data_IF_252979984440
#
_entry.id   IF_252979984440
#
_cell.length_a   1.000
_cell.length_b   1.000
_cell.length_c   1.000
_cell.angle_alpha   90.00
_cell.angle_beta   90.00
_cell.angle_gamma   90.00
#
_symmetry.space_group_name_H-M   'P 1'
#
loop_
_entity.id
_entity.type
_entity.pdbx_description
1 polymer ?
#
# COMPACT_ATOMS: atom_id res chain seq x y z
N UNK A 1 -20.04 -8.19 -20.59
CA UNK A 1 -18.75 -8.22 -19.91
C UNK A 1 -18.74 -6.76 -19.49
N UNK A 2 -18.73 -6.34 -18.02
CA UNK A 2 -18.62 -5.36 -17.62
C UNK A 2 -17.66 -5.00 -16.61
N UNK A 3 -16.02 -4.39 -16.80
CA UNK A 3 -15.38 -4.11 -15.59
C UNK A 3 -16.25 -2.85 -14.66
N UNK A 4 -15.85 -3.30 -13.32
CA UNK A 4 -16.80 -2.91 -12.21
C UNK A 4 -15.69 -1.87 -11.64
N UNK A 5 -15.99 -0.84 -10.69
CA UNK A 5 -15.03 -0.53 -9.70
C UNK A 5 -15.47 -1.29 -8.53
N UNK A 6 -14.61 -1.92 -8.12
CA UNK A 6 -14.59 -2.57 -6.91
C UNK A 6 -14.19 -1.97 -5.62
N UNK A 7 -13.14 -1.54 -5.42
CA UNK A 7 -12.71 -1.11 -3.90
C UNK A 7 -11.57 0.17 -4.31
N UNK A 8 -11.55 1.38 -3.75
CA UNK A 8 -10.11 2.03 -3.21
C UNK A 8 -9.49 2.01 -2.29
N UNK A 9 -8.40 1.55 -2.07
CA UNK A 9 -7.72 1.34 -1.20
C UNK A 9 -7.05 2.71 -0.44
N UNK A 10 -6.52 3.53 0.30
CA UNK A 10 -5.89 4.72 0.90
C UNK A 10 -5.11 4.28 1.98
N UNK A 11 -3.81 5.14 2.17
CA UNK A 11 -3.01 5.18 3.15
C UNK A 11 -4.34 6.56 4.19
N UNK A 12 -4.55 6.11 5.39
CA UNK A 12 -5.17 6.77 6.38
C UNK A 12 -4.69 5.96 7.79
N UNK A 13 -5.00 6.89 8.75
CA UNK A 13 -5.10 6.37 10.00
C UNK A 13 -6.13 5.26 10.92
N UNK A 14 -6.97 4.69 9.48
CA UNK A 14 -8.36 4.27 10.54
C UNK A 14 -8.23 2.46 9.89
N UNK A 15 -7.89 3.14 8.42
CA UNK A 15 -8.19 1.08 7.35
C UNK A 15 -6.58 0.65 7.70
N UNK A 16 -5.65 1.34 7.98
CA UNK A 16 -4.02 0.99 7.87
C UNK A 16 -3.60 0.62 9.13
N UNK A 17 -2.72 -0.99 8.99
CA UNK A 17 -2.41 -1.59 10.17
C UNK A 17 -1.08 -1.45 9.99
N UNK A 18 -0.49 -1.33 11.36
CA UNK A 18 1.08 -1.42 11.20
C UNK A 18 1.45 -2.55 12.11
N UNK A 19 2.87 -3.17 11.23
CA UNK A 19 3.61 -4.35 12.51
C UNK A 19 5.19 -3.79 12.21
N UNK A 20 5.96 -4.93 12.91
CA UNK A 20 7.13 -4.80 12.48
C UNK A 20 7.68 -5.57 11.46
N UNK A 21 6.76 -6.31 10.36
CA UNK A 21 7.21 -6.61 9.70
C UNK A 21 6.32 -6.77 8.56
N UNK A 22 6.45 -6.30 7.16
CA UNK A 22 4.93 -6.61 6.14
C UNK A 22 4.22 -7.78 6.55
N UNK A 23 4.83 -9.25 6.81
CA UNK A 23 3.90 -10.56 6.31
C UNK A 23 3.08 -9.88 7.78
N UNK A 24 3.32 -9.50 9.05
CA UNK A 24 2.19 -9.29 10.00
C UNK A 24 1.53 -8.52 9.68
N UNK A 25 2.19 -7.05 9.68
CA UNK A 25 0.97 -5.98 8.68
C UNK A 25 0.14 -6.70 7.91
N UNK A 26 0.47 -7.56 6.49
CA UNK A 26 -0.61 -7.66 6.09
C UNK A 26 -1.82 -8.81 6.90
N UNK A 27 -1.28 -9.96 7.62
CA UNK A 27 -1.99 -10.36 8.06
C UNK A 27 -3.02 -9.87 9.62
N UNK A 28 -2.53 -8.21 10.01
CA UNK A 28 -3.12 -8.15 10.69
C UNK A 28 -4.39 -6.70 9.98
N UNK A 29 -4.54 -6.26 8.95
CA UNK A 29 -4.95 -5.84 7.75
C UNK A 29 -6.04 -6.95 7.22
N UNK A 30 -5.49 -7.88 7.56
CA UNK A 30 -6.61 -8.97 6.89
C UNK A 30 -7.83 -9.50 7.81
N UNK A 31 -7.21 -9.33 9.07
CA UNK A 31 -8.14 -9.40 10.16
C UNK A 31 -8.68 -8.61 11.18
N UNK A 32 -8.58 -7.53 10.42
CA UNK A 32 -8.33 -6.48 11.51
C UNK A 32 -8.40 -5.76 12.56
N UNK A 33 -7.11 -6.29 12.72
CA UNK A 33 -6.44 -6.50 14.65
C UNK A 33 -4.70 -5.55 14.20
N UNK A 34 -4.54 -5.03 15.32
CA UNK A 34 -3.05 -4.32 15.64
C UNK A 34 -3.42 -2.86 15.93
N UNK A 35 -2.41 -2.30 15.65
CA UNK A 35 -2.70 -0.46 15.83
C UNK A 35 -2.27 0.17 14.45
N UNK A 36 -2.37 1.03 14.78
CA UNK A 36 -2.63 2.00 13.36
C UNK A 36 -2.03 3.25 13.00
N UNK A 37 -1.11 3.59 11.74
CA UNK A 37 -0.08 4.62 12.06
C UNK A 37 -0.80 6.35 12.25
N UNK A 38 -0.46 7.05 12.86
CA UNK A 38 -0.68 8.67 12.86
C UNK A 38 -0.49 9.01 11.48
N UNK A 39 -1.47 10.33 11.52
CA UNK A 39 -0.81 11.62 10.55
C UNK A 39 0.65 12.28 10.93
N UNK A 40 0.85 12.09 9.43
CA UNK A 40 2.17 12.90 9.49
C UNK A 40 1.87 14.21 8.53
N UNK A 41 2.20 15.21 9.02
CA UNK A 41 2.09 16.83 8.08
C UNK A 41 3.02 16.19 6.75
N UNK A 42 2.50 16.51 5.58
CA UNK A 42 3.23 16.79 4.29
C UNK A 42 4.23 17.45 4.74
N UNK A 43 5.48 17.14 4.16
CA UNK A 43 7.48 17.77 3.57
C UNK A 43 6.73 18.68 2.90
N UNK A 44 7.74 19.90 2.64
CA UNK A 44 7.29 20.72 1.45
C UNK A 44 7.41 20.48 0.11
N UNK A 45 8.89 19.21 0.16
CA UNK A 45 9.01 18.90 -0.73
C UNK A 45 8.65 17.93 -1.63
N UNK A 46 7.50 16.53 -0.51
CA UNK A 46 6.92 15.83 -0.47
C UNK A 46 6.09 15.93 -2.12
N UNK A 47 5.57 14.93 -2.97
CA UNK A 47 4.74 15.02 -3.58
C UNK A 47 2.81 14.44 -3.05
N UNK A 48 2.19 14.91 -3.76
CA UNK A 48 0.64 14.72 -3.29
C UNK A 48 -0.33 13.76 -4.37
N UNK A 49 -0.83 12.46 -3.91
CA UNK A 49 -1.10 12.09 -4.53
C UNK A 49 -2.86 12.17 -3.77
N UNK A 50 -3.14 13.56 -4.76
CA UNK A 50 -4.31 13.87 -4.95
C UNK A 50 -5.65 13.50 -5.62
N UNK A 51 -6.52 13.55 -6.03
CA UNK A 51 -7.44 13.32 -6.94
C UNK A 51 -7.86 14.55 -7.64
N UNK A 52 -8.37 14.81 -8.86
CA UNK A 52 -8.75 16.08 -9.14
C UNK A 52 -9.69 16.99 -8.27
N UNK A 53 -9.97 18.22 -8.68
CA UNK A 53 -11.05 19.29 -7.49
C UNK A 53 -12.22 18.57 -8.02
N UNK A 54 -12.65 18.23 -8.84
CA UNK A 54 -14.02 18.01 -9.39
C UNK A 54 -14.10 16.16 -9.41
N UNK A 55 -13.53 15.36 -9.14
CA UNK A 55 -13.63 13.76 -8.98
C UNK A 55 -14.38 13.62 -7.48
N UNK A 56 -15.71 14.29 -7.56
CA UNK A 56 -16.85 13.78 -6.55
C UNK A 56 -17.82 12.56 -6.27
N UNK A 57 -18.25 12.14 -5.08
CA UNK A 57 -19.26 11.42 -5.35
C UNK A 57 -20.74 11.69 -6.48
N UNK A 58 -20.62 13.30 -7.07
CA UNK A 58 -21.36 13.96 -7.64
C UNK A 58 -21.19 13.27 -8.81
N UNK A 59 -20.92 13.15 -9.39
CA UNK A 59 -20.29 12.61 -11.04
C UNK A 59 -20.22 11.03 -11.04
N UNK A 60 -21.66 10.95 -11.96
CA UNK A 60 -21.26 9.59 -12.61
C UNK A 60 -20.19 8.89 -12.83
N UNK A 61 -19.21 9.83 -12.89
CA UNK A 61 -18.20 8.79 -13.91
C UNK A 61 -17.21 8.45 -13.00
N UNK A 62 -17.03 9.30 -11.74
CA UNK A 62 -16.18 8.83 -10.27
C UNK A 62 -16.83 7.76 -9.47
N UNK A 63 -16.17 6.41 -9.94
CA UNK A 63 -16.71 5.47 -8.80
C UNK A 63 -15.92 5.21 -7.74
N UNK A 64 -14.83 6.25 -7.64
CA UNK A 64 -14.67 6.45 -6.22
C UNK A 64 -14.48 8.11 -5.50
N UNK A 65 -15.43 8.91 -6.01
CA UNK A 65 -15.51 10.06 -5.62
C UNK A 65 -15.69 10.39 -4.70
N UNK A 66 -16.23 9.40 -3.80
CA UNK A 66 -16.74 9.68 -2.19
C UNK A 66 -15.56 9.44 -1.48
N UNK A 67 -14.74 8.56 -2.30
CA UNK A 67 -13.11 8.38 -0.88
C UNK A 67 -12.19 9.08 -0.95
N UNK A 68 -11.76 9.87 0.33
CA UNK A 68 -10.85 10.97 0.78
C UNK A 68 -9.63 10.77 0.03
N UNK A 69 -8.77 11.68 -0.33
CA UNK A 69 -7.39 11.40 -0.43
C UNK A 69 -6.68 10.75 0.64
N UNK A 70 -5.72 10.55 0.12
CA UNK A 70 -4.44 9.12 0.74
C UNK A 70 -4.01 10.58 1.85
N UNK A 71 -4.18 10.15 3.24
CA UNK A 71 -3.16 10.85 4.41
C UNK A 71 -1.38 10.03 4.04
N UNK A 72 -0.67 11.34 4.76
CA UNK A 72 0.55 10.94 4.98
C UNK A 72 0.71 10.15 6.16
N UNK A 73 1.32 8.52 6.65
CA UNK A 73 1.03 8.41 7.42
C UNK A 73 2.33 7.21 8.34
N UNK A 74 2.44 7.59 8.88
CA UNK A 74 3.49 6.53 9.66
C UNK A 74 3.68 6.36 11.05
N UNK A 75 4.65 5.60 11.70
CA UNK A 75 4.76 4.90 13.38
C UNK A 75 5.55 6.56 14.17
N UNK A 76 4.62 7.32 14.68
CA UNK A 76 4.96 8.09 15.61
C UNK A 76 6.12 7.50 16.76
N UNK A 77 6.67 8.60 17.14
CA UNK A 77 7.61 10.02 16.86
C UNK A 77 8.69 8.62 15.99
N UNK A 78 8.57 9.84 14.62
CA UNK A 78 9.70 8.95 14.27
C UNK A 78 10.96 9.35 14.29
N UNK A 79 11.54 8.10 14.38
CA UNK A 79 13.17 7.80 14.79
C UNK A 79 14.18 7.42 13.36
N UNK A 80 15.27 7.71 13.77
CA UNK A 80 16.41 7.15 12.61
C UNK A 80 16.62 5.99 13.01
N UNK A 81 16.81 5.05 11.55
CA UNK A 81 17.17 3.84 10.99
C UNK A 81 15.74 3.22 11.61
N UNK A 82 14.57 3.36 11.40
CA UNK A 82 13.61 2.85 11.62
C UNK A 82 12.89 2.21 10.68
N UNK A 83 12.58 1.15 10.90
CA UNK A 83 11.96 0.64 9.99
C UNK A 83 10.16 0.05 10.02
N UNK A 84 9.42 -0.20 9.15
CA UNK A 84 7.89 0.24 9.71
C UNK A 84 7.12 -0.40 8.59
N UNK A 85 6.77 -1.68 8.87
CA UNK A 85 5.59 -1.96 8.26
C UNK A 85 3.86 -1.52 8.12
N UNK A 86 3.52 -1.25 6.87
CA UNK A 86 1.79 -1.00 6.75
C UNK A 86 1.37 -2.00 5.53
N UNK A 87 -0.02 -2.28 6.07
CA UNK A 87 -1.37 -2.95 5.49
C UNK A 87 -2.22 -2.34 5.67
N UNK A 88 -3.00 -2.64 3.89
CA UNK A 88 -4.41 -2.37 4.12
C UNK A 88 -5.12 -3.20 3.17
N UNK A 89 -6.55 -3.98 3.76
CA UNK A 89 -7.41 -4.80 2.73
C UNK A 89 -8.91 -4.29 2.69
N UNK A 90 -9.00 -4.89 1.61
CA UNK A 90 -10.22 -5.15 1.03
C UNK A 90 -11.13 -5.76 2.46
N UNK A 91 -12.53 -5.02 2.27
CA UNK A 91 -13.68 -6.05 2.65
C UNK A 91 -13.96 -7.29 2.43
N UNK A 92 -13.81 -8.01 3.21
CA UNK A 92 -14.05 -9.51 2.69
C UNK A 92 -14.82 -9.50 1.55
N UNK A 93 -15.29 -10.30 0.38
CA UNK A 93 -15.95 -10.87 -0.91
C UNK A 93 -15.79 -12.10 -1.32
N UNK A 94 -16.85 -12.72 -1.89
CA UNK A 94 -16.95 -14.09 -2.28
C UNK A 94 -16.74 -13.68 -3.61
N UNK A 95 -16.10 -15.02 -4.11
CA UNK A 95 -16.10 -15.46 -5.48
C UNK A 95 -17.03 -16.95 -5.77
N UNK A 96 -18.44 -16.79 -6.36
CA UNK A 96 -19.90 -17.72 -5.70
C UNK A 96 -19.91 -18.71 -6.74
N UNK A 97 -19.29 -18.55 -8.15
CA UNK A 97 -20.25 -19.45 -8.78
C UNK A 97 -18.65 -19.90 -9.62
N UNK A 98 -19.09 -21.46 -9.73
CA UNK A 98 -17.66 -22.70 -10.82
C UNK A 98 -17.77 -21.95 -12.30
N UNK A 99 -19.04 -21.29 -12.28
CA UNK A 99 -19.50 -20.94 -14.26
C UNK A 99 -18.85 -19.77 -14.55
N UNK A 100 -18.52 -19.04 -13.44
CA UNK A 100 -18.13 -17.83 -13.94
C UNK A 100 -16.36 -17.56 -13.51
N UNK A 101 -15.69 -17.18 -14.03
CA UNK A 101 -14.25 -16.32 -13.92
C UNK A 101 -14.70 -15.22 -13.61
N UNK A 102 -14.07 -14.62 -12.03
CA UNK A 102 -13.33 -13.41 -11.83
C UNK A 102 -12.14 -13.28 -12.04
N UNK A 103 -12.05 -12.03 -12.26
CA UNK A 103 -10.67 -11.48 -12.81
C UNK A 103 -10.77 -10.20 -12.27
N UNK A 104 -9.20 -9.90 -11.20
CA UNK A 104 -9.28 -8.26 -10.70
C UNK A 104 -8.08 -7.53 -11.28
N UNK A 105 -8.21 -6.45 -11.70
CA UNK A 105 -7.00 -5.42 -12.43
C UNK A 105 -7.00 -4.56 -10.82
N UNK A 106 -5.49 -4.52 -10.54
CA UNK A 106 -5.27 -3.43 -9.38
C UNK A 106 -4.20 -2.49 -10.15
N UNK A 107 -4.59 -1.30 -9.93
CA UNK A 107 -3.54 -0.27 -10.07
C UNK A 107 -2.78 0.55 -8.46
N UNK A 108 -1.75 0.48 -8.27
CA UNK A 108 -1.13 1.07 -7.12
C UNK A 108 0.02 2.56 -7.66
N UNK A 109 -0.28 3.16 -6.56
CA UNK A 109 0.38 4.19 -6.76
C UNK A 109 0.97 4.62 -5.14
N UNK A 110 2.19 4.85 -5.16
CA UNK A 110 3.00 5.21 -3.97
C UNK A 110 3.99 6.32 -4.03
N UNK A 111 4.14 6.72 -2.95
CA UNK A 111 5.31 7.40 -2.19
C UNK A 111 5.90 7.17 -1.10
N UNK A 112 7.17 6.92 -0.53
CA UNK A 112 7.64 6.92 0.35
C UNK A 112 8.59 7.96 0.23
N UNK A 113 9.15 8.43 1.72
CA UNK A 113 10.53 10.20 1.44
C UNK A 113 11.78 8.70 1.68
N UNK A 114 11.35 7.85 1.99
CA UNK A 114 13.05 6.80 1.82
C UNK A 114 12.52 5.58 0.96
N UNK A 115 13.23 4.49 1.30
CA UNK A 115 13.31 3.03 0.68
C UNK A 115 11.81 2.53 0.99
N UNK A 116 10.81 1.81 -0.10
CA UNK A 116 9.58 1.41 0.32
C UNK A 116 10.00 0.12 -0.41
N UNK A 117 9.81 -1.53 0.12
CA UNK A 117 9.44 -2.35 -0.74
C UNK A 117 7.67 -2.21 -0.61
N UNK A 118 6.71 -3.37 -1.79
CA UNK A 118 5.66 -3.35 -1.07
C UNK A 118 4.96 -4.74 -1.96
N UNK A 119 3.97 -5.30 -1.58
CA UNK A 119 3.41 -6.36 -2.07
C UNK A 119 2.14 -6.35 -2.01
N UNK A 120 1.21 -7.12 -3.12
CA UNK A 120 0.01 -7.47 -3.13
C UNK A 120 -0.21 -9.09 -3.28
N UNK A 121 -1.15 -9.34 -2.27
CA UNK A 121 -1.33 -10.73 -1.62
C UNK A 121 -3.01 -11.05 -1.27
N UNK A 122 -2.94 -12.26 -1.60
CA UNK A 122 -4.62 -12.85 -1.14
C UNK A 122 -4.42 -13.84 -0.07
N UNK A 123 -5.77 -13.24 0.63
CA UNK A 123 -6.42 -13.97 1.80
C UNK A 123 -7.60 -14.79 1.80
N UNK A 124 -7.55 -15.66 2.36
CA UNK A 124 -8.57 -16.45 2.20
C UNK A 124 -9.26 -17.01 3.88
N UNK A 125 -10.45 -16.90 3.88
CA UNK A 125 -11.08 -17.18 5.41
C UNK A 125 -11.08 -18.99 5.35
N UNK A 126 -10.46 -19.57 6.35
CA UNK A 126 -10.20 -20.63 6.77
C UNK A 126 -10.40 -20.67 8.19
N UNK A 127 -11.27 -21.51 9.02
CA UNK A 127 -12.13 -21.61 10.38
C UNK A 127 -12.29 -19.92 10.85
N UNK A 128 -13.19 -19.01 9.92
CA UNK A 128 -13.20 -18.01 10.73
C UNK A 128 -11.75 -16.80 11.04
N UNK A 129 -10.72 -17.24 10.12
CA UNK A 129 -9.91 -16.40 9.81
C UNK A 129 -9.13 -16.37 8.77
N UNK A 130 -8.83 -15.00 8.40
CA UNK A 130 -8.16 -14.48 6.99
C UNK A 130 -6.50 -15.30 7.18
N UNK A 131 -6.13 -16.79 6.51
CA UNK A 131 -4.87 -16.66 6.01
C UNK A 131 -4.06 -16.37 4.58
N UNK A 132 -3.26 -16.40 4.06
CA UNK A 132 -2.42 -15.87 3.53
C UNK A 132 -2.98 -16.88 2.40
N UNK A 133 -3.51 -17.00 1.37
CA UNK A 133 -4.08 -18.36 0.18
C UNK A 133 -2.08 -18.92 -0.28
N UNK A 134 -2.32 -20.27 -0.14
CA UNK A 134 -1.54 -20.96 -0.93
C UNK A 134 -2.29 -22.26 -2.04
N UNK A 135 -1.47 -21.89 -3.20
CA UNK A 135 -1.00 -20.84 -4.00
C UNK A 135 -1.33 -19.25 -3.80
N UNK A 136 -0.89 -18.55 -4.30
CA UNK A 136 -1.16 -17.00 -4.26
C UNK A 136 -1.22 -17.20 -6.58
N UNK A 137 -2.14 -16.57 -6.67
CA UNK A 137 -2.40 -16.31 -8.26
C UNK A 137 -0.72 -15.87 -8.42
N UNK A 138 -0.64 -16.16 -9.96
CA UNK A 138 0.16 -15.94 -10.80
C UNK A 138 0.33 -14.56 -10.69
N UNK A 139 1.20 -13.64 -10.58
CA UNK A 139 2.02 -12.09 -10.35
C UNK A 139 1.84 -11.43 -9.37
N UNK A 140 0.88 -12.36 -7.93
CA UNK A 140 0.96 -12.01 -6.82
C UNK A 140 1.73 -12.83 -5.84
N UNK A 141 2.16 -12.10 -4.65
CA UNK A 141 2.88 -12.97 -3.31
C UNK A 141 4.37 -13.00 -3.46
N UNK A 142 4.88 -14.01 -4.81
CA UNK A 142 6.23 -13.95 -5.63
C UNK A 142 6.66 -12.76 -5.93
N UNK A 143 6.16 -11.61 -6.30
CA UNK A 143 6.65 -10.20 -6.82
C UNK A 143 6.36 -9.02 -5.59
N UNK A 144 8.01 -9.12 -5.35
CA UNK A 144 8.56 -7.69 -4.65
C UNK A 144 8.56 -6.47 -5.45
N UNK A 145 7.98 -5.78 -4.96
CA UNK A 145 8.00 -3.98 -5.72
C UNK A 145 9.11 -3.66 -5.06
N UNK A 146 9.94 -2.89 -5.28
CA UNK A 146 11.58 -2.29 -4.64
C UNK A 146 11.24 -0.97 -5.01
N UNK A 147 11.65 -0.11 -4.06
CA UNK A 147 11.83 1.59 -4.74
C UNK A 147 12.98 1.87 -3.08
N UNK A 148 13.92 2.10 -4.13
CA UNK A 148 15.37 2.40 -3.19
C UNK A 148 16.07 1.59 -2.90
N UNK A 149 17.17 1.47 -3.48
CA UNK A 149 17.92 -0.26 -2.58
C UNK A 149 19.46 0.52 -2.27
N UNK A 150 20.09 -0.26 -0.92
CA UNK A 150 19.06 -1.16 -0.20
C UNK A 150 18.10 -0.68 1.01
N UNK A 151 17.14 -1.15 0.89
CA UNK A 151 15.91 -1.08 1.80
C UNK A 151 16.48 -1.55 3.30
N UNK A 152 17.52 -0.86 3.55
CA UNK A 152 17.81 -1.18 5.24
C UNK A 152 18.58 -0.10 6.08
N UNK A 153 17.89 0.23 6.94
CA UNK A 153 17.79 1.43 7.96
C UNK A 153 19.90 2.03 8.26
N UNK A 154 20.57 0.59 8.17
CA UNK A 154 21.57 0.71 8.96
C UNK A 154 22.76 1.06 7.86
N UNK A 155 22.88 0.88 6.39
CA UNK A 155 23.29 0.99 5.06
C UNK A 155 22.86 2.64 4.87
N UNK A 156 22.13 3.47 5.02
CA UNK A 156 21.88 4.50 4.95
C UNK A 156 21.26 4.86 3.55
N UNK A 157 21.24 6.26 3.08
CA UNK A 157 21.15 6.59 1.87
C UNK A 157 22.49 6.42 0.69
N UNK A 158 22.11 5.54 -0.05
CA UNK A 158 23.46 4.81 -0.84
C UNK A 158 23.52 6.14 -2.52
N UNK A 159 22.68 6.88 -2.44
CA UNK A 159 22.70 7.85 -3.17
C UNK A 159 22.80 9.66 -2.66
N UNK A 160 23.77 9.60 -3.42
CA UNK A 160 25.12 10.82 -3.14
C UNK A 160 24.17 12.44 -3.80
N UNK A 161 23.38 12.28 -4.84
CA UNK A 161 22.46 13.29 -5.27
C UNK A 161 21.22 13.55 -5.55
N UNK A 162 20.87 14.68 -4.86
CA UNK A 162 19.14 14.85 -4.73
C UNK A 162 19.08 15.39 -6.74
N UNK A 163 17.67 15.24 -6.73
CA UNK A 163 16.84 14.65 -6.59
C UNK A 163 16.56 13.16 -6.00
N UNK A 164 16.39 12.77 -4.69
CA UNK A 164 16.71 11.32 -4.87
C UNK A 164 15.41 10.43 -5.38
N UNK A 165 15.91 9.40 -5.91
CA UNK A 165 14.77 9.09 -6.74
C UNK A 165 13.97 8.16 -6.21
N UNK A 166 14.48 7.84 -5.26
CA UNK A 166 13.75 6.86 -3.86
C UNK A 166 12.57 7.57 -3.86
N UNK A 167 12.38 9.14 -3.82
CA UNK A 167 11.57 10.23 -3.75
C UNK A 167 10.27 10.53 -4.69
N UNK A 168 10.40 9.59 -5.71
CA UNK A 168 9.45 9.15 -6.99
C UNK A 168 7.93 8.83 -6.56
N UNK A 169 7.54 9.15 -7.07
CA UNK A 169 5.74 8.64 -7.13
C UNK A 169 6.44 7.01 -7.75
N UNK A 170 5.94 5.76 -7.20
CA UNK A 170 6.29 4.67 -7.59
C UNK A 170 4.52 4.12 -8.26
N UNK A 171 4.41 3.46 -9.65
CA UNK A 171 3.41 3.11 -9.92
C UNK A 171 3.39 1.50 -10.55
N UNK A 172 2.89 0.64 -10.12
CA UNK A 172 2.21 -0.80 -10.77
C UNK A 172 1.02 -0.71 -11.11
N UNK A 173 0.87 -1.95 -11.94
CA UNK A 173 -0.58 -2.54 -12.43
C UNK A 173 -0.28 -3.86 -12.64
N UNK A 174 -1.27 -5.03 -12.46
CA UNK A 174 -1.37 -5.87 -12.57
C UNK A 174 -3.10 -6.75 -12.72
N UNK A 175 -3.18 -7.84 -13.25
CA UNK A 175 -4.37 -8.25 -13.18
C UNK A 175 -4.16 -10.25 -13.22
N UNK A 176 -4.71 -10.44 -12.25
CA UNK A 176 -5.41 -12.21 -11.55
C UNK A 176 -6.68 -12.45 -12.05
N UNK A 177 -6.60 -13.62 -11.66
CA UNK A 177 -7.54 -14.61 -11.23
C UNK A 177 -7.80 -15.25 -10.16
N UNK A 178 -8.99 -15.21 -9.62
CA UNK A 178 -9.30 -16.07 -8.53
C UNK A 178 -10.19 -17.10 -8.53
N UNK A 179 -10.10 -18.58 -7.82
CA UNK A 179 -10.85 -19.76 -7.64
C UNK A 179 -12.09 -19.12 -6.96
N UNK A 180 -13.43 -19.96 -7.97
CA UNK A 180 -14.40 -19.80 -6.91
C UNK A 180 -14.39 -20.27 -5.89
N UNK A 181 -15.90 -20.18 -5.17
CA UNK A 181 -16.07 -20.56 -3.87
C UNK A 181 -15.29 -20.61 -2.67
N UNK A 182 -15.07 -19.14 -2.68
CA UNK A 182 -13.92 -18.95 -1.58
C UNK A 182 -14.80 -17.28 -0.74
N UNK A 183 -14.01 -16.84 0.47
CA UNK A 183 -14.26 -15.48 0.64
C UNK A 183 -12.80 -15.07 0.82
N UNK A 184 -12.54 -14.25 0.19
CA UNK A 184 -10.82 -13.34 -0.01
C UNK A 184 -11.04 -12.04 0.15
N UNK A 185 -9.60 -11.43 0.95
CA UNK A 185 -9.10 -10.48 1.18
C UNK A 185 -7.98 -9.80 -0.22
N UNK A 186 -8.10 -8.76 -0.41
CA UNK A 186 -6.96 -8.19 -1.41
C UNK A 186 -6.19 -7.14 -0.46
N UNK A 187 -4.75 -7.76 0.32
CA UNK A 187 -4.03 -7.09 1.16
C UNK A 187 -2.83 -6.95 0.28
N UNK A 188 -2.74 -5.27 0.31
CA UNK A 188 -1.14 -4.52 -0.26
C UNK A 188 -0.72 -4.12 1.04
N UNK A 189 0.31 -4.68 1.32
CA UNK A 189 1.20 -4.13 2.01
C UNK A 189 2.59 -3.75 1.90
N UNK A 190 3.67 -2.50 2.22
CA UNK A 190 4.55 -2.03 2.48
C UNK A 190 5.49 -2.39 3.81
N UNK A 191 6.57 -2.15 3.43
CA UNK A 191 7.98 -1.82 4.71
C UNK A 191 9.02 -0.74 3.62
N UNK A 192 8.51 0.21 5.15
CA UNK A 192 8.94 1.19 4.66
C UNK A 192 10.70 1.43 5.88
N UNK A 193 11.60 1.93 5.13
CA UNK A 193 13.00 2.74 6.25
C UNK A 193 12.79 3.78 6.09
N UNK A 194 12.96 4.68 7.25
CA UNK A 194 13.41 5.85 7.65
C UNK A 194 15.18 5.53 7.74
N UNK A 195 15.63 6.19 6.97
CA UNK A 195 17.81 6.01 6.96
C UNK A 195 17.96 6.67 8.40
N UNK A 196 19.63 5.92 9.04
CA UNK A 196 19.81 7.04 9.50
C UNK A 196 20.40 7.86 8.92
N UNK A 197 20.07 9.60 9.60
CA UNK A 197 20.82 11.00 9.31
C UNK A 197 22.46 10.55 9.11
N UNK A 198 22.81 11.01 7.85
CA UNK A 198 24.20 10.94 7.61
C UNK A 198 24.96 12.51 8.14
N UNK A 199 25.87 12.30 8.64
CA UNK A 199 26.49 13.49 9.06
C UNK A 199 26.76 14.29 8.33
N UNK A 200 27.14 13.93 6.68
CA UNK A 200 27.09 15.33 5.90
C UNK A 200 25.84 16.23 6.36
N UNK A 201 24.88 16.05 6.17
CA UNK A 201 23.25 16.72 5.95
C UNK A 201 23.13 16.74 7.43
N UNK A 202 23.54 16.76 8.58
CA UNK A 202 23.37 17.13 10.15
C UNK A 202 23.53 18.56 10.18
N UNK A 203 24.02 19.14 9.52
CA UNK A 203 24.31 20.63 9.34
C UNK A 203 23.57 21.43 8.84
N UNK A 204 22.66 20.89 8.14
CA UNK A 204 21.25 21.87 7.91
C UNK A 204 20.10 21.62 8.78
N UNK A 205 19.51 22.54 8.60
CA UNK A 205 18.65 22.88 9.83
C UNK A 205 17.01 22.02 9.30
N UNK A 206 17.16 21.98 8.03
CA UNK A 206 16.26 20.83 7.12
C UNK A 206 15.96 19.66 7.05
N UNK A 207 17.37 19.10 7.33
CA UNK A 207 17.66 17.82 7.80
C UNK A 207 17.52 17.38 9.38
N UNK A 208 17.32 18.26 10.34
CA UNK A 208 17.69 17.85 11.66
C UNK A 208 16.31 17.14 11.96
N UNK A 209 15.13 17.25 11.11
CA UNK A 209 13.85 16.71 11.08
C UNK A 209 14.36 15.64 9.82
N UNK A 210 14.50 13.96 10.20
CA UNK A 210 14.18 13.34 9.41
C UNK A 210 13.10 12.74 9.13
N UNK A 211 12.22 13.28 8.33
CA UNK A 211 10.78 12.92 8.15
C UNK A 211 10.31 11.76 7.57
N UNK A 212 9.60 11.17 7.88
CA UNK A 212 9.20 9.88 7.54
C UNK A 212 7.58 9.54 7.20
N UNK A 213 7.31 9.39 6.05
CA UNK A 213 5.74 9.10 5.36
C UNK A 213 5.74 8.16 4.66
N UNK A 214 4.60 7.45 4.39
CA UNK A 214 3.76 6.60 3.60
C UNK A 214 3.06 7.67 3.16
N UNK A 215 2.67 7.73 1.91
CA UNK A 215 1.45 7.78 0.95
C UNK A 215 1.37 7.03 -0.17
N UNK A 216 -0.04 6.26 -0.25
CA UNK A 216 -0.76 5.18 -1.62
C UNK A 216 -2.08 5.54 -1.59
N UNK A 217 -2.70 4.74 -3.09
CA UNK A 217 -3.74 4.91 -3.31
C UNK A 217 -3.63 3.51 -4.00
N UNK A 218 -4.65 2.89 -3.99
CA UNK A 218 -4.78 1.41 -4.49
C UNK A 218 -6.15 1.42 -5.37
N UNK A 219 -6.48 1.16 -6.86
CA UNK A 219 -7.82 1.42 -7.41
C UNK A 219 -7.77 -0.26 -7.46
N UNK A 220 -8.64 -0.70 -7.31
CA UNK A 220 -9.24 -2.22 -7.75
C UNK A 220 -10.38 -2.31 -8.60
N UNK A 221 -10.22 -2.80 -9.38
CA UNK A 221 -11.39 -3.33 -10.77
C UNK A 221 -11.41 -5.04 -10.86
N UNK A 222 -13.01 -4.93 -10.64
CA UNK A 222 -13.49 -6.56 -11.38
C UNK A 222 -13.93 -6.79 -12.52
N UNK A 223 -13.76 -7.74 -13.02
CA UNK A 223 -14.85 -8.40 -14.19
C UNK A 223 -15.29 -9.67 -13.95
N UNK A 224 -16.07 -10.17 -14.13
CA UNK A 224 -16.96 -11.25 -13.95
C UNK A 224 -17.56 -11.67 -15.29
N UNK A 225 -17.06 -12.91 -15.48
CA UNK A 225 -17.08 -13.35 -17.19
C UNK A 225 -17.90 -14.97 -16.67
N UNK A 226 -19.13 -15.34 -17.61
CA UNK A 226 -19.60 -16.54 -17.98
C UNK A 226 -18.06 -17.79 -18.68
N UNK A 227 -17.58 -18.91 -17.99
CA UNK A 227 -16.60 -19.70 -18.46
C UNK A 227 -16.84 -19.98 -19.86
#
# INVERSE_FOLDING_TARGET
>A
MAIQAFERLISNTTDVFLATSRDQAASNAANNIGNHPDLVPRFPTWPSLDKFDNDTIASVFSPFGGVPNPDYIWDQPASDGQTVAFAVATPAFVTFDPTLRTTFSIFLAAFADNAMEAKIEMFEEIDGTFVKSAPQPSGLGDVLFVAGEPNNPAVGLTIDSPPFTFQDIRIYSTRFELPPSRLWKIVVSFEVTNYLQQPIYSSNPSSLNNPAGLQFMVDIYQNIELI
#
